data_IF_852313227137
#
_entry.id   IF_852313227137
#
_cell.length_a   1.000
_cell.length_b   1.000
_cell.length_c   1.000
_cell.angle_alpha   90.00
_cell.angle_beta   90.00
_cell.angle_gamma   90.00
#
_symmetry.space_group_name_H-M   'P 1'
#
loop_
_entity.id
_entity.type
_entity.pdbx_description
1 polymer ?
#
# COMPACT_ATOMS: atom_id res chain seq x y z
N UNK A 1 -12.94 3.30 2.55
CA UNK A 1 -12.41 3.22 1.43
C UNK A 1 -11.90 2.22 0.78
N UNK A 2 -11.64 0.90 1.30
CA UNK A 2 -11.73 -0.18 1.48
C UNK A 2 -12.69 -1.45 0.02
N UNK A 3 -14.11 -0.47 0.48
CA UNK A 3 -15.11 -0.74 -0.64
C UNK A 3 -15.13 -1.00 -1.92
N UNK A 4 -14.03 0.31 -2.45
CA UNK A 4 -13.43 0.76 -3.60
C UNK A 4 -12.74 -0.40 -4.72
N UNK A 5 -12.27 -1.34 -3.64
CA UNK A 5 -11.15 -2.07 -4.54
C UNK A 5 -11.84 -4.19 -4.65
N UNK A 6 -13.13 -3.58 -5.37
CA UNK A 6 -14.07 -5.15 -5.15
C UNK A 6 -13.44 -5.94 -6.49
N UNK A 7 -12.53 -5.33 -7.00
CA UNK A 7 -11.87 -6.35 -7.98
C UNK A 7 -10.42 -6.32 -8.15
N UNK A 8 -10.51 -8.06 -7.60
CA UNK A 8 -9.00 -8.57 -7.89
C UNK A 8 -7.85 -8.40 -8.35
N UNK A 9 -8.02 -7.67 -9.53
CA UNK A 9 -6.56 -7.46 -10.01
C UNK A 9 -6.50 -5.64 -10.49
N UNK A 10 -7.25 -4.78 -9.57
CA UNK A 10 -7.36 -3.42 -9.63
C UNK A 10 -5.51 -2.89 -9.13
N UNK A 11 -5.37 -1.68 -10.22
CA UNK A 11 -4.22 -0.91 -10.09
C UNK A 11 -4.72 0.16 -9.85
N UNK A 12 -3.80 0.23 -8.39
CA UNK A 12 -4.35 1.84 -7.74
C UNK A 12 -3.10 3.02 -7.75
N UNK A 13 -3.24 4.19 -7.46
CA UNK A 13 -2.09 5.41 -8.22
C UNK A 13 -2.97 6.21 -6.78
N UNK A 14 -1.40 6.29 -5.90
CA UNK A 14 -1.61 7.73 -4.44
C UNK A 14 -1.11 8.12 -4.71
N UNK A 15 -1.15 9.81 -5.65
CA UNK A 15 -0.65 10.81 -5.69
C UNK A 15 -0.20 12.19 -4.26
N UNK A 16 -0.88 11.68 -3.27
CA UNK A 16 -0.93 12.31 -2.07
C UNK A 16 -0.19 11.61 -0.80
N UNK A 17 0.55 10.60 -1.05
CA UNK A 17 1.63 9.95 -0.57
C UNK A 17 1.90 9.69 0.94
N UNK A 18 0.60 10.47 1.79
CA UNK A 18 1.05 10.62 3.23
C UNK A 18 -0.30 9.78 4.29
N UNK A 19 -0.79 8.49 3.26
CA UNK A 19 -1.77 7.73 4.05
C UNK A 19 -1.32 6.11 3.34
N UNK A 20 -0.26 5.98 4.76
CA UNK A 20 0.38 4.52 4.97
C UNK A 20 -0.55 3.58 5.04
N UNK A 21 -1.56 3.96 5.35
CA UNK A 21 -2.95 3.14 5.72
C UNK A 21 -3.16 2.68 4.61
N UNK A 22 -3.22 3.17 3.05
CA UNK A 22 -3.58 2.80 1.90
C UNK A 22 -3.01 1.47 1.37
N UNK A 23 -1.63 1.52 1.46
CA UNK A 23 -1.13 0.33 1.20
C UNK A 23 -1.38 -0.77 1.94
N UNK A 24 -1.16 -0.80 3.02
CA UNK A 24 -1.29 -1.58 4.08
C UNK A 24 -3.04 -2.34 3.95
N UNK A 25 -4.29 -1.72 3.77
CA UNK A 25 -5.27 -2.21 3.08
C UNK A 25 -5.43 -3.18 1.69
N UNK A 26 -4.13 -2.72 0.94
CA UNK A 26 -4.45 -3.40 -0.25
C UNK A 26 -3.63 -4.43 -0.27
N UNK A 27 -2.87 -4.70 0.94
CA UNK A 27 -1.79 -5.65 0.97
C UNK A 27 -2.80 -6.91 2.29
N UNK A 28 -3.49 -6.17 2.81
CA UNK A 28 -4.30 -7.26 3.35
C UNK A 28 -5.56 -7.56 3.06
N UNK A 29 -6.31 -7.17 1.58
CA UNK A 29 -7.15 -7.28 1.00
C UNK A 29 -6.71 -7.93 0.05
N UNK A 30 -5.73 -8.60 -0.01
CA UNK A 30 -4.80 -9.45 -1.01
C UNK A 30 -4.80 -10.61 -0.42
N UNK A 31 -4.44 -10.52 1.01
CA UNK A 31 -4.33 -11.60 1.72
C UNK A 31 -5.41 -12.26 1.73
N UNK A 32 -6.34 -11.89 2.58
CA UNK A 32 -7.90 -12.45 2.66
C UNK A 32 -8.21 -12.89 1.75
N UNK A 33 -8.46 -11.95 0.40
CA UNK A 33 -9.22 -12.90 -0.57
C UNK A 33 -8.45 -12.98 -1.58
N UNK A 34 -7.33 -13.75 -1.36
CA UNK A 34 -6.40 -14.41 -2.77
C UNK A 34 -6.05 -13.02 -3.74
N UNK A 35 -6.30 -12.10 -3.78
CA UNK A 35 -6.18 -11.02 -4.84
C UNK A 35 -4.71 -10.59 -5.41
N UNK A 36 -4.88 -10.11 -6.36
CA UNK A 36 -3.75 -9.43 -6.81
C UNK A 36 -3.33 -7.78 -7.50
N UNK A 37 -4.13 -7.20 -6.47
CA UNK A 37 -4.32 -6.02 -6.62
C UNK A 37 -2.99 -5.39 -6.55
N UNK A 38 -2.50 -4.05 -7.29
CA UNK A 38 -1.41 -3.53 -6.72
C UNK A 38 -1.51 -2.20 -7.26
N UNK A 39 -0.28 -1.00 -6.35
CA UNK A 39 -0.61 0.20 -6.10
C UNK A 39 1.15 0.89 -6.50
N UNK A 40 0.77 2.29 -7.07
CA UNK A 40 1.67 2.90 -7.32
C UNK A 40 1.65 4.59 -6.64
N UNK A 41 2.47 4.57 -6.00
CA UNK A 41 2.39 5.97 -4.74
C UNK A 41 3.47 6.71 -5.26
N UNK A 42 3.16 8.22 -5.23
CA UNK A 42 3.79 9.20 -5.88
C UNK A 42 3.47 10.16 -4.77
N UNK A 43 4.41 10.76 -4.04
CA UNK A 43 4.83 11.63 -2.79
C UNK A 43 6.45 12.59 -3.48
N UNK A 44 5.63 14.04 -3.47
CA UNK A 44 6.13 15.13 -3.74
C UNK A 44 7.15 15.47 -2.59
N UNK A 45 6.86 14.69 -1.54
CA UNK A 45 8.11 14.66 0.20
C UNK A 45 8.97 13.45 0.12
N UNK A 46 10.25 13.98 -0.08
CA UNK A 46 11.41 12.24 0.07
C UNK A 46 11.32 11.87 1.02
N UNK A 47 11.01 12.41 2.13
CA UNK A 47 11.15 11.62 3.75
C UNK A 47 10.14 10.95 4.19
N UNK A 48 9.07 11.59 3.48
CA UNK A 48 7.54 10.80 3.40
C UNK A 48 8.09 9.67 2.59
N UNK A 49 7.91 9.69 1.40
CA UNK A 49 8.58 8.19 0.72
C UNK A 49 9.39 7.24 1.18
N UNK A 50 11.26 7.94 1.82
CA UNK A 50 11.44 6.86 1.77
C UNK A 50 11.74 6.50 3.33
N UNK A 51 11.43 7.07 4.32
CA UNK A 51 11.44 6.95 5.85
C UNK A 51 10.41 6.21 6.30
N UNK A 52 8.86 6.80 6.27
CA UNK A 52 7.91 6.54 6.15
C UNK A 52 7.17 5.22 5.30
N UNK A 53 6.89 5.45 4.04
CA UNK A 53 6.02 4.34 3.04
C UNK A 53 6.91 3.35 2.43
N UNK A 54 8.08 3.51 2.26
CA UNK A 54 8.89 2.58 1.97
C UNK A 54 9.69 1.69 2.90
N UNK A 55 10.10 2.12 3.85
CA UNK A 55 10.47 1.19 5.30
C UNK A 55 9.72 0.52 5.72
N UNK A 56 8.40 1.03 5.48
CA UNK A 56 6.87 0.64 6.68
C UNK A 56 6.53 -0.76 5.32
N UNK A 57 6.24 -0.64 4.47
CA UNK A 57 6.35 -1.39 2.80
C UNK A 57 7.26 -2.77 2.87
N UNK A 58 8.83 -2.27 3.17
CA UNK A 58 9.68 -3.03 3.22
C UNK A 58 10.19 -4.02 4.46
N UNK A 59 9.43 -3.71 5.73
CA UNK A 59 9.14 -4.50 6.90
C UNK A 59 7.58 -5.35 6.48
N UNK A 60 6.48 -5.02 5.98
CA UNK A 60 5.56 -5.61 5.48
C UNK A 60 5.72 -6.88 4.92
N UNK A 61 6.54 -6.54 3.58
CA UNK A 61 7.07 -7.86 2.85
C UNK A 61 7.85 -8.37 3.23
N UNK A 62 8.94 -7.93 4.04
CA UNK A 62 9.66 -9.13 5.06
C UNK A 62 9.30 -9.69 6.30
N UNK A 63 8.05 -9.88 6.29
CA UNK A 63 7.63 -9.67 7.66
C UNK A 63 7.97 -10.01 8.74
N UNK A 64 8.57 -8.80 8.59
CA UNK A 64 9.13 -8.00 10.25
C UNK A 64 8.25 -7.03 10.86
N UNK A 65 7.76 -7.39 11.94
CA UNK A 65 7.00 -6.47 12.93
C UNK A 65 7.67 -5.38 13.38
N UNK A 66 6.07 -4.30 13.32
CA UNK A 66 6.07 -2.70 13.47
C UNK A 66 7.11 -2.18 13.99
#
# INVERSE_FOLDING_TARGET
MLNLFINKNTRVLDIFGSHDTFAHAIEELNFKDGGNRSYTIISNNENIAKLAIYKRLYRINNGQNW
#
